data_IF_372078720278
#
_entry.id   IF_372078720278
#
_cell.length_a   1.000
_cell.length_b   1.000
_cell.length_c   1.000
_cell.angle_alpha   90.00
_cell.angle_beta   90.00
_cell.angle_gamma   90.00
#
_symmetry.space_group_name_H-M   'P 1'
#
loop_
_entity.id
_entity.type
_entity.pdbx_description
1 polymer ?
#
# COMPACT_ATOMS: atom_id res chain seq x y z
N UNK A 1 -14.35 -5.02 -33.23
CA UNK A 1 -14.06 -4.21 -32.05
C UNK A 1 -13.47 -2.75 -32.47
N UNK A 2 -13.64 -1.86 -31.56
CA UNK A 2 -12.78 -0.49 -31.99
C UNK A 2 -11.52 -0.90 -31.03
N UNK A 3 -10.30 -0.87 -31.93
CA UNK A 3 -9.06 -0.95 -31.20
C UNK A 3 -8.89 -0.07 -29.75
N UNK A 4 -7.85 -0.42 -29.08
CA UNK A 4 -7.57 0.21 -27.58
C UNK A 4 -7.50 1.81 -27.84
N UNK A 5 -8.25 1.94 -27.19
CA UNK A 5 -8.54 3.50 -27.01
C UNK A 5 -7.22 4.18 -26.91
N UNK A 6 -6.52 4.72 -27.91
CA UNK A 6 -5.40 5.69 -27.60
C UNK A 6 -5.34 6.29 -26.45
N UNK A 7 -4.54 6.04 -25.13
CA UNK A 7 -4.10 6.73 -24.33
C UNK A 7 -5.56 6.88 -23.34
N UNK A 8 -5.64 5.80 -21.99
CA UNK A 8 -5.87 6.21 -21.18
C UNK A 8 -5.95 6.96 -20.23
N UNK A 9 -6.21 8.15 -20.09
CA UNK A 9 -5.81 9.11 -18.40
C UNK A 9 -6.88 9.05 -17.27
N UNK A 10 -6.41 9.52 -16.11
CA UNK A 10 -7.23 9.97 -14.61
C UNK A 10 -8.20 10.62 -15.32
N UNK A 11 -9.27 10.48 -14.71
CA UNK A 11 -10.20 11.90 -14.54
C UNK A 11 -9.94 12.47 -13.86
N UNK A 12 -9.45 12.25 -12.42
CA UNK A 12 -9.00 13.16 -11.13
C UNK A 12 -7.39 12.84 -10.87
N UNK A 13 -6.84 14.60 -10.68
CA UNK A 13 -5.42 14.28 -10.36
C UNK A 13 -4.27 13.77 -11.23
N UNK A 14 -4.77 14.18 -12.36
CA UNK A 14 -4.22 13.63 -13.95
C UNK A 14 -2.57 13.85 -13.70
N UNK A 15 -2.79 15.52 -13.47
CA UNK A 15 -1.41 16.50 -14.00
C UNK A 15 -0.42 16.52 -12.50
N UNK A 16 -0.70 15.77 -11.37
CA UNK A 16 -0.05 16.50 -9.80
C UNK A 16 1.45 16.21 -10.07
N UNK A 17 2.19 14.92 -10.83
CA UNK A 17 3.41 14.85 -11.15
C UNK A 17 3.99 15.86 -12.39
N UNK A 18 3.37 16.01 -13.09
CA UNK A 18 3.50 17.02 -14.03
C UNK A 18 3.63 18.80 -13.69
N UNK A 19 2.89 18.96 -12.67
CA UNK A 19 3.35 20.32 -11.74
C UNK A 19 4.08 20.40 -10.63
N UNK A 20 4.50 18.99 -10.16
CA UNK A 20 5.76 19.02 -8.96
C UNK A 20 6.72 18.99 -9.93
N UNK A 21 8.09 19.44 -8.96
CA UNK A 21 9.61 19.32 -9.45
C UNK A 21 9.89 17.94 -10.10
N UNK A 22 10.69 17.80 -10.63
CA UNK A 22 11.50 16.60 -10.63
C UNK A 22 11.27 15.54 -9.44
N UNK A 23 12.34 16.34 -8.64
CA UNK A 23 12.53 16.04 -7.44
C UNK A 23 11.50 15.35 -6.76
N UNK A 24 10.18 15.65 -6.75
CA UNK A 24 9.29 15.25 -5.93
C UNK A 24 9.01 13.54 -6.29
N UNK A 25 9.48 13.37 -7.89
CA UNK A 25 8.81 11.71 -8.74
C UNK A 25 10.23 11.10 -8.73
N UNK A 26 10.97 11.79 -9.54
CA UNK A 26 12.42 10.89 -9.52
C UNK A 26 12.73 10.48 -8.28
N UNK A 27 12.23 9.32 -8.04
CA UNK A 27 12.86 8.74 -6.83
C UNK A 27 14.61 7.76 -7.15
N UNK A 28 14.60 7.77 -8.46
CA UNK A 28 16.03 7.39 -8.72
C UNK A 28 17.14 8.05 -8.52
N UNK A 29 16.57 9.15 -8.47
CA UNK A 29 17.89 9.97 -8.37
C UNK A 29 17.85 10.92 -6.55
N UNK A 30 16.64 10.02 -5.40
CA UNK A 30 16.82 10.21 -4.40
C UNK A 30 17.89 9.81 -3.52
N UNK A 31 18.90 10.03 -2.92
CA UNK A 31 19.43 9.56 -2.09
C UNK A 31 18.89 9.58 -0.28
N UNK A 32 18.08 8.24 -0.10
CA UNK A 32 17.87 8.33 1.26
C UNK A 32 18.84 8.70 2.47
N UNK A 33 18.61 9.39 3.83
CA UNK A 33 19.30 9.48 4.51
C UNK A 33 19.24 8.10 5.52
N UNK A 34 20.35 7.77 5.60
CA UNK A 34 20.18 6.21 6.60
C UNK A 34 20.76 6.76 7.66
N UNK A 35 19.99 6.14 9.07
CA UNK A 35 20.45 6.31 10.07
C UNK A 35 20.58 5.05 11.17
N UNK A 36 20.91 5.44 11.99
CA UNK A 36 21.67 4.03 12.95
C UNK A 36 20.71 3.49 13.05
N UNK A 37 20.96 2.13 12.97
CA UNK A 37 20.11 0.87 13.66
C UNK A 37 20.21 0.73 14.74
N UNK A 38 21.55 0.92 15.60
CA UNK A 38 21.65 0.67 16.87
C UNK A 38 20.30 1.32 17.85
N UNK A 39 19.73 2.27 17.67
CA UNK A 39 18.83 3.30 18.31
C UNK A 39 17.55 2.24 18.76
N UNK A 40 17.56 0.95 17.59
CA UNK A 40 16.21 0.24 17.61
C UNK A 40 16.76 -1.28 17.94
N UNK A 41 16.12 -1.70 19.30
CA UNK A 41 16.11 -3.20 19.71
C UNK A 41 15.07 -3.85 19.10
N UNK A 42 15.39 -5.20 18.77
CA UNK A 42 13.96 -5.96 17.96
C UNK A 42 13.14 -6.96 19.39
N UNK A 43 12.05 -6.75 19.68
CA UNK A 43 11.76 -7.37 20.47
C UNK A 43 10.69 -9.00 20.04
N UNK A 44 10.09 -8.87 19.47
CA UNK A 44 9.31 -9.75 18.13
C UNK A 44 9.23 -10.16 17.23
N UNK A 45 8.90 -11.32 16.43
CA UNK A 45 8.38 -11.13 14.92
C UNK A 45 7.65 -11.05 14.97
N UNK A 46 6.63 -10.04 13.47
CA UNK A 46 5.30 -10.21 13.63
C UNK A 46 4.97 -10.66 12.37
N UNK A 47 5.57 -11.03 11.69
CA UNK A 47 5.35 -11.51 10.36
C UNK A 47 6.98 -11.41 9.44
N UNK A 48 6.64 -12.26 7.93
CA UNK A 48 7.48 -12.48 6.86
C UNK A 48 6.66 -12.44 5.64
N UNK A 49 6.89 -11.71 4.65
CA UNK A 49 6.33 -11.48 3.78
C UNK A 49 7.69 -11.54 2.91
N UNK A 50 7.21 -11.77 1.11
CA UNK A 50 8.11 -11.83 0.16
C UNK A 50 9.15 -11.11 0.17
N UNK A 51 8.98 -9.47 0.70
CA UNK A 51 10.57 -8.77 0.23
C UNK A 51 11.12 -8.15 1.51
N UNK A 52 10.00 -8.73 2.63
CA UNK A 52 10.80 -8.41 4.27
C UNK A 52 10.50 -9.30 5.50
N UNK A 53 10.75 -8.57 6.29
CA UNK A 53 10.94 -9.27 7.61
C UNK A 53 10.51 -8.21 8.40
N UNK A 54 9.26 -8.36 9.30
CA UNK A 54 8.14 -7.45 10.09
C UNK A 54 8.15 -7.93 11.85
N UNK A 55 9.31 -6.54 12.50
CA UNK A 55 9.64 -6.97 13.84
C UNK A 55 8.79 -5.90 14.89
N UNK A 56 8.22 -6.37 16.03
CA UNK A 56 8.03 -5.02 16.85
C UNK A 56 8.95 -4.68 17.81
N UNK A 57 9.59 -3.60 17.60
CA UNK A 57 10.96 -2.92 18.08
C UNK A 57 10.57 -2.03 19.08
N UNK A 58 11.64 -1.43 19.61
CA UNK A 58 11.95 -0.24 20.87
C UNK A 58 12.55 0.37 20.50
N UNK A 59 12.58 1.68 20.50
CA UNK A 59 13.75 3.40 19.65
C UNK A 59 14.24 3.08 21.65
N UNK A 60 15.65 2.89 21.99
CA UNK A 60 16.27 2.73 22.90
C UNK A 60 16.29 4.10 23.59
N UNK A 61 16.16 5.42 22.88
CA UNK A 61 16.57 6.90 23.10
C UNK A 61 15.51 7.21 23.53
N UNK A 62 13.95 6.80 23.22
CA UNK A 62 13.19 7.50 23.82
C UNK A 62 12.15 6.43 24.28
N UNK A 63 12.22 5.84 24.30
CA UNK A 63 11.33 4.42 24.55
C UNK A 63 10.36 3.99 23.95
N UNK A 64 9.97 4.61 22.71
CA UNK A 64 8.78 4.37 21.88
C UNK A 64 8.65 2.90 21.28
N UNK A 65 7.68 2.65 21.17
CA UNK A 65 7.32 1.47 20.33
C UNK A 65 7.16 1.85 18.88
N UNK A 66 8.24 0.85 18.41
CA UNK A 66 8.30 0.73 16.53
C UNK A 66 7.98 -0.31 15.76
N UNK A 67 7.77 -0.55 14.76
CA UNK A 67 7.90 -2.08 13.76
C UNK A 67 9.29 -1.34 13.01
N UNK A 68 9.52 -2.64 12.76
CA UNK A 68 11.17 -2.61 11.75
C UNK A 68 10.62 -3.44 10.85
N UNK A 69 10.89 -2.39 8.97
CA UNK A 69 10.16 -3.86 8.40
C UNK A 69 12.02 -3.84 7.46
N UNK A 70 12.16 -5.03 8.14
CA UNK A 70 13.83 -5.69 7.52
C UNK A 70 13.80 -5.81 6.09
N UNK A 71 14.41 -4.73 5.02
CA UNK A 71 14.36 -5.38 3.77
C UNK A 71 14.72 -6.55 2.94
N UNK A 72 14.68 -7.63 2.49
CA UNK A 72 15.40 -8.72 1.32
C UNK A 72 15.96 -8.14 0.44
N UNK A 73 16.81 -8.57 0.16
CA UNK A 73 17.70 -8.35 -1.21
C UNK A 73 16.75 -7.87 -2.10
N UNK A 74 16.68 -6.71 -2.52
CA UNK A 74 15.73 -6.46 -4.07
C UNK A 74 16.82 -5.32 -4.65
N UNK A 75 16.02 -5.13 -5.93
CA UNK A 75 16.26 -3.85 -6.43
C UNK A 75 16.29 -1.88 -5.84
N UNK A 76 17.86 -1.73 -5.67
CA UNK A 76 17.80 -0.52 -4.48
C UNK A 76 16.92 0.54 -5.22
N UNK A 77 16.41 0.57 -6.84
CA UNK A 77 15.37 1.49 -7.09
C UNK A 77 13.93 0.94 -6.34
N UNK A 78 13.69 0.27 -5.85
CA UNK A 78 12.47 -0.11 -5.45
C UNK A 78 12.30 -0.04 -4.03
N UNK A 79 13.71 0.30 -3.60
CA UNK A 79 14.02 0.86 -1.89
C UNK A 79 13.93 2.22 -1.47
N UNK A 80 14.30 3.07 -2.81
CA UNK A 80 14.26 4.34 -2.78
C UNK A 80 12.84 4.96 -3.63
N UNK A 81 12.06 4.46 -4.28
CA UNK A 81 10.78 4.67 -4.42
C UNK A 81 9.94 4.26 -2.94
N UNK A 82 9.92 3.04 -2.82
CA UNK A 82 8.99 2.97 -1.09
C UNK A 82 9.25 4.06 -0.40
N UNK A 83 10.65 4.47 -0.24
CA UNK A 83 11.05 5.45 0.79
C UNK A 83 10.63 6.55 0.13
N UNK A 84 10.82 7.20 -0.85
CA UNK A 84 10.38 8.44 -1.43
C UNK A 84 9.11 9.06 -1.58
N UNK A 85 8.29 7.78 -1.88
CA UNK A 85 6.62 7.79 -1.82
C UNK A 85 6.35 8.39 -0.06
N UNK A 86 7.04 7.11 1.02
CA UNK A 86 6.19 7.80 2.45
C UNK A 86 7.13 8.71 2.73
N UNK A 87 7.99 9.53 2.36
CA UNK A 87 8.19 11.00 2.81
C UNK A 87 7.81 11.65 2.28
N UNK A 88 7.30 11.81 0.78
CA UNK A 88 6.56 12.80 0.30
C UNK A 88 4.72 12.58 0.75
N UNK A 89 4.59 11.35 1.49
CA UNK A 89 2.97 11.52 2.16
C UNK A 89 2.98 11.60 3.35
N UNK A 90 4.25 11.71 3.76
CA UNK A 90 4.49 12.18 5.44
C UNK A 90 3.43 12.99 5.80
N UNK A 91 2.87 12.59 6.93
CA UNK A 91 1.81 13.62 7.71
C UNK A 91 0.29 13.11 6.82
N UNK A 92 -0.11 12.94 5.78
CA UNK A 92 -1.20 12.38 5.45
C UNK A 92 -2.11 11.67 5.89
N UNK A 93 -3.57 12.12 5.79
CA UNK A 93 -4.43 11.49 6.76
C UNK A 93 -4.50 9.82 6.62
N UNK A 94 -4.23 9.06 7.59
CA UNK A 94 -4.23 7.75 7.89
C UNK A 94 -3.46 6.86 6.98
N UNK A 95 -2.54 7.40 6.76
CA UNK A 95 -1.49 7.18 5.75
C UNK A 95 -0.15 6.52 7.10
N UNK A 96 0.38 5.45 7.25
CA UNK A 96 1.61 5.42 8.31
C UNK A 96 2.47 5.80 7.98
N UNK A 97 3.29 6.17 9.20
CA UNK A 97 4.42 7.29 9.20
C UNK A 97 5.59 6.50 9.26
N UNK A 98 6.74 7.03 8.13
CA UNK A 98 7.62 6.41 8.00
C UNK A 98 8.32 7.32 9.29
N UNK A 99 8.76 6.71 10.10
CA UNK A 99 9.87 7.17 11.55
C UNK A 99 11.32 7.50 11.46
N UNK A 100 11.88 6.35 10.50
CA UNK A 100 13.26 6.44 10.18
C UNK A 100 13.44 5.57 9.31
N UNK A 101 14.65 5.73 8.93
CA UNK A 101 15.73 4.81 7.64
C UNK A 101 16.68 4.41 8.07
N UNK A 102 17.03 3.31 8.32
CA UNK A 102 18.27 2.90 8.74
C UNK A 102 19.01 1.51 8.39
N UNK A 103 19.90 1.50 8.22
CA UNK A 103 20.79 0.45 7.62
C UNK A 103 21.98 -0.41 8.74
N UNK A 104 22.12 -1.74 8.66
CA UNK A 104 23.28 -2.36 9.49
C UNK A 104 24.59 -2.35 8.53
N UNK A 105 25.79 -1.47 9.44
CA UNK A 105 26.95 -1.42 9.00
C UNK A 105 27.20 -1.79 8.37
N UNK A 106 27.82 -3.24 8.96
CA UNK A 106 28.32 -4.27 8.71
C UNK A 106 27.94 -5.26 7.10
N UNK A 107 26.03 -5.58 7.50
CA UNK A 107 25.61 -6.13 6.20
C UNK A 107 25.33 -5.67 4.95
N UNK A 108 24.90 -4.34 5.37
CA UNK A 108 24.51 -2.84 4.33
C UNK A 108 22.77 -3.42 3.79
N UNK A 109 22.06 -4.46 4.95
CA UNK A 109 20.67 -4.95 4.83
C UNK A 109 20.08 -3.23 5.30
N UNK A 110 19.01 -2.94 4.47
CA UNK A 110 18.41 -1.79 5.09
C UNK A 110 17.39 -2.12 5.48
N UNK A 111 16.76 -1.35 6.85
CA UNK A 111 15.46 -1.40 7.22
C UNK A 111 14.84 0.25 7.27
N UNK A 112 13.04 -0.24 7.45
CA UNK A 112 12.67 1.02 7.39
C UNK A 112 11.71 0.67 9.02
N UNK A 113 11.69 2.28 9.62
CA UNK A 113 11.23 2.16 10.93
C UNK A 113 9.55 2.97 10.92
N UNK A 114 8.56 2.31 11.17
CA UNK A 114 7.01 2.93 10.84
C UNK A 114 6.63 3.05 12.35
N UNK A 115 5.48 4.06 12.86
CA UNK A 115 4.86 3.66 14.21
C UNK A 115 4.19 2.55 13.83
N UNK A 116 4.14 2.34 15.15
CA UNK A 116 3.69 1.07 15.98
C UNK A 116 2.24 0.74 16.00
N UNK A 117 1.20 0.18 15.66
CA UNK A 117 -0.27 0.53 15.35
C UNK A 117 -0.70 -0.69 15.97
N UNK A 118 -1.68 -0.94 17.24
CA UNK A 118 -2.31 -2.06 17.73
C UNK A 118 -3.32 -2.69 16.98
N UNK A 119 -3.10 -3.18 16.02
CA UNK A 119 -3.57 -3.93 15.00
C UNK A 119 -4.92 -4.86 15.28
N UNK A 120 -5.71 -4.84 15.40
CA UNK A 120 -6.71 -6.30 15.03
C UNK A 120 -6.64 -7.43 14.14
N UNK A 121 -6.32 -8.57 14.24
CA UNK A 121 -6.35 -9.51 12.80
C UNK A 121 -7.72 -9.30 12.33
N UNK A 122 -7.78 -8.36 10.59
CA UNK A 122 -9.35 -8.31 9.92
C UNK A 122 -9.77 -9.79 9.81
N UNK A 123 -9.77 -10.83 10.02
CA UNK A 123 -10.15 -12.27 9.99
C UNK A 123 -11.02 -12.38 11.41
N UNK A 124 -10.65 -11.72 12.52
CA UNK A 124 -11.74 -11.54 13.61
C UNK A 124 -12.24 -10.49 13.35
N UNK A 125 -11.69 -8.94 13.09
CA UNK A 125 -12.13 -8.03 13.14
C UNK A 125 -13.64 -7.85 12.29
N UNK A 126 -13.35 -8.59 11.04
CA UNK A 126 -14.68 -8.14 9.56
C UNK A 126 -15.83 -8.86 10.51
N UNK A 127 -15.51 -9.94 11.36
CA UNK A 127 -17.22 -11.00 11.66
C UNK A 127 -17.67 -9.92 13.14
N UNK A 128 -16.98 -8.63 13.39
CA UNK A 128 -17.52 -8.15 14.74
C UNK A 128 -17.91 -6.70 14.61
N UNK A 129 -17.77 -6.55 12.75
CA UNK A 129 -18.31 -5.05 12.50
C UNK A 129 -19.40 -4.71 12.28
N UNK A 130 -20.22 -3.86 12.57
CA UNK A 130 -21.14 -2.92 12.71
C UNK A 130 -21.62 -2.81 11.56
N UNK A 131 -23.01 -2.10 10.70
CA UNK A 131 -23.19 -1.70 9.46
C UNK A 131 -22.21 -0.23 9.62
N UNK A 132 -22.50 0.31 11.36
CA UNK A 132 -21.71 1.92 11.14
C UNK A 132 -20.17 1.69 11.26
N UNK A 133 -19.85 0.35 11.81
CA UNK A 133 -18.52 0.48 11.98
C UNK A 133 -17.66 0.32 10.38
N UNK A 134 -18.24 -0.38 9.31
CA UNK A 134 -17.72 -1.02 8.17
C UNK A 134 -18.29 0.34 7.59
N UNK A 135 -19.07 1.68 7.65
CA UNK A 135 -18.75 2.57 7.18
C UNK A 135 -17.68 3.33 7.15
N UNK A 136 -17.51 3.84 8.77
CA UNK A 136 -16.63 4.13 9.55
C UNK A 136 -15.38 4.15 9.01
N UNK A 137 -15.10 2.89 8.40
CA UNK A 137 -13.57 2.18 8.21
C UNK A 137 -13.40 2.67 6.77
N UNK A 138 -14.35 2.21 6.43
CA UNK A 138 -14.93 2.64 4.96
C UNK A 138 -13.96 3.83 4.68
N UNK A 139 -14.72 5.23 4.86
CA UNK A 139 -15.02 6.37 4.89
C UNK A 139 -13.06 6.82 5.52
N UNK A 140 -12.64 6.24 6.43
CA UNK A 140 -11.11 6.20 7.01
C UNK A 140 -10.72 5.72 5.88
N UNK A 141 -10.37 4.38 5.29
CA UNK A 141 -9.99 4.07 3.93
C UNK A 141 -9.86 5.15 2.96
N UNK A 142 -10.82 5.59 2.34
CA UNK A 142 -11.14 6.59 1.14
C UNK A 142 -10.39 8.01 1.59
N UNK A 143 -10.31 8.43 2.85
CA UNK A 143 -9.08 9.44 3.19
C UNK A 143 -7.97 9.64 2.74
N UNK A 144 -7.42 8.30 3.21
CA UNK A 144 -6.13 7.38 2.92
C UNK A 144 -6.05 7.47 1.34
N UNK A 145 -6.52 7.32 1.05
CA UNK A 145 -6.84 7.12 -0.90
C UNK A 145 -6.76 7.86 -1.59
N UNK A 146 -7.56 8.80 -0.89
CA UNK A 146 -8.17 9.89 -1.78
C UNK A 146 -6.40 11.33 -1.45
N UNK A 147 -6.43 11.10 -0.31
CA UNK A 147 -4.99 11.82 -0.15
C UNK A 147 -3.51 11.33 -0.59
N UNK A 148 -3.13 10.19 -0.93
CA UNK A 148 -2.30 9.41 -2.19
C UNK A 148 -2.52 10.07 -3.37
N UNK A 149 -3.87 9.65 -4.09
CA UNK A 149 -3.55 9.86 -5.32
C UNK A 149 -4.05 11.60 -5.87
N UNK A 150 -4.29 12.28 -4.65
CA UNK A 150 -4.05 13.92 -4.59
C UNK A 150 -2.77 14.33 -4.80
N UNK A 151 -1.41 13.84 -3.52
CA UNK A 151 -0.03 13.46 -4.21
C UNK A 151 0.43 12.47 -5.29
N UNK A 152 -0.55 12.46 -6.24
CA UNK A 152 -0.21 11.72 -7.66
C UNK A 152 1.12 10.23 -7.42
N UNK A 153 0.19 9.83 -5.96
CA UNK A 153 0.84 8.50 -6.09
C UNK A 153 -0.67 7.16 -5.90
N UNK A 154 0.02 6.26 -6.60
CA UNK A 154 -1.24 4.89 -6.17
C UNK A 154 -0.64 3.84 -5.56
N UNK A 155 -1.43 3.64 -4.91
CA UNK A 155 -1.23 2.43 -3.73
C UNK A 155 -0.88 0.78 -4.68
N UNK A 156 -1.61 0.48 -5.47
CA UNK A 156 -1.88 -1.17 -6.49
C UNK A 156 -1.35 -2.05 -5.58
N UNK A 157 -1.76 -1.97 -3.85
CA UNK A 157 -1.71 -3.59 -3.13
C UNK A 157 -2.74 -3.31 -1.99
N UNK A 158 -4.06 -2.37 -2.55
CA UNK A 158 -4.78 -2.33 -1.23
C UNK A 158 -6.01 -3.56 -0.96
N UNK A 159 -5.87 -3.73 0.38
CA UNK A 159 -6.23 -5.46 0.65
C UNK A 159 -6.17 -5.16 2.20
N UNK A 160 -6.28 -6.35 2.96
CA UNK A 160 -6.91 -6.19 4.13
C UNK A 160 -5.70 -5.98 5.15
N UNK A 161 -4.69 -6.75 4.75
CA UNK A 161 -3.74 -6.90 5.19
C UNK A 161 -2.93 -5.44 5.19
N UNK A 162 -2.50 -4.73 4.16
CA UNK A 162 -2.77 -3.65 4.33
C UNK A 162 -3.53 -2.62 4.98
N UNK A 163 -4.42 -2.80 5.80
CA UNK A 163 -5.02 -1.80 6.20
C UNK A 163 -4.81 -1.99 7.98
N UNK A 164 -4.55 -1.41 8.74
CA UNK A 164 -4.43 -1.68 9.85
C UNK A 164 -5.40 -0.80 10.62
N UNK A 165 -6.22 -1.45 11.37
CA UNK A 165 -7.35 -1.22 12.47
C UNK A 165 -7.13 -1.61 13.82
N UNK A 166 -6.75 -0.16 14.64
CA UNK A 166 -6.71 -0.30 16.17
C UNK A 166 -8.14 -0.36 16.14
N UNK A 167 -9.51 -1.31 16.72
CA UNK A 167 -10.63 -0.84 16.82
C UNK A 167 -10.97 0.16 18.05
N UNK A 168 -10.39 -0.48 19.52
CA UNK A 168 -10.58 0.17 20.09
C UNK A 168 -10.32 1.92 20.30
N UNK A 169 -9.14 2.34 19.84
CA UNK A 169 -8.69 3.77 19.22
C UNK A 169 -9.50 4.18 18.17
N UNK A 170 -10.45 3.19 17.33
CA UNK A 170 -10.97 3.68 15.99
C UNK A 170 -10.00 4.31 14.72
N UNK A 171 -8.92 4.04 15.22
CA UNK A 171 -7.76 4.54 14.35
C UNK A 171 -7.34 3.27 13.50
N UNK A 172 -7.25 3.83 12.14
CA UNK A 172 -6.89 3.45 10.74
C UNK A 172 -5.82 3.55 9.46
N UNK A 173 -4.80 3.06 9.28
CA UNK A 173 -3.22 2.70 8.84
C UNK A 173 -3.29 2.46 7.58
N UNK A 174 -3.39 3.07 6.28
CA UNK A 174 -2.98 2.32 4.90
C UNK A 174 -1.29 2.06 4.98
N UNK A 175 -1.23 0.68 4.76
CA UNK A 175 0.40 0.78 4.90
C UNK A 175 0.91 -0.21 3.93
N UNK A 176 2.14 -0.55 3.49
CA UNK A 176 2.89 -1.23 2.80
C UNK A 176 3.05 -0.71 1.40
N UNK A 177 3.76 -0.08 1.21
CA UNK A 177 3.93 1.18 -0.12
C UNK A 177 5.02 0.50 -1.31
N UNK A 178 5.24 -0.38 -0.36
CA UNK A 178 6.32 -1.14 -1.62
C UNK A 178 6.06 -1.45 -3.24
N UNK A 179 4.63 -1.60 -3.12
CA UNK A 179 4.17 -1.42 -4.71
C UNK A 179 3.24 0.22 -5.17
N UNK A 180 3.53 0.67 -4.46
CA UNK A 180 3.02 1.96 -4.77
C UNK A 180 3.97 2.72 -6.32
N UNK A 181 3.61 3.74 -6.60
CA UNK A 181 4.18 4.26 -8.02
C UNK A 181 3.58 5.67 -7.90
N UNK A 182 4.53 6.44 -8.20
CA UNK A 182 4.06 7.91 -8.96
C UNK A 182 3.13 7.30 -10.38
N UNK A 183 2.33 8.46 -10.35
CA UNK A 183 0.89 8.46 -11.61
C UNK A 183 1.61 9.39 -12.79
N UNK A 184 1.73 8.84 -13.96
CA UNK A 184 2.35 10.17 -14.98
C UNK A 184 1.05 9.38 -15.95
N UNK A 185 0.69 10.75 -16.57
CA UNK A 185 -0.24 10.19 -17.91
C UNK A 185 0.49 9.54 -18.70
N UNK A 186 -0.39 8.54 -19.34
CA UNK A 186 0.06 8.20 -20.81
C UNK A 186 1.23 7.30 -20.18
N UNK A 187 1.59 6.97 -19.03
CA UNK A 187 2.54 6.15 -19.22
C UNK A 187 2.01 4.22 -18.72
N UNK A 188 2.99 3.48 -19.31
CA UNK A 188 2.16 2.25 -19.50
C UNK A 188 3.24 1.39 -17.74
N UNK A 189 2.30 0.75 -16.89
CA UNK A 189 2.48 0.44 -15.87
C UNK A 189 2.83 -1.20 -15.60
N UNK A 190 3.71 -1.75 -14.91
CA UNK A 190 3.47 -3.39 -14.57
C UNK A 190 2.39 -3.76 -14.36
N UNK A 191 1.29 -4.48 -14.80
CA UNK A 191 0.54 -5.53 -14.33
C UNK A 191 0.50 -6.73 -13.12
N UNK A 192 1.50 -6.97 -13.12
CA UNK A 192 1.86 -8.32 -11.98
C UNK A 192 1.81 -7.17 -10.41
N UNK A 193 0.93 -6.40 -9.93
CA UNK A 193 0.54 -5.52 -9.26
C UNK A 193 -0.52 -6.36 -8.03
N UNK A 194 -1.31 -6.11 -6.81
CA UNK A 194 -2.06 -6.34 -6.16
C UNK A 194 -1.84 -7.55 -6.10
N UNK A 195 -2.47 -8.24 -5.06
CA UNK A 195 -3.10 -9.71 -4.49
C UNK A 195 -4.09 -9.93 -5.68
N UNK A 196 -3.80 -11.36 -6.09
CA UNK A 196 -5.31 -11.84 -6.70
C UNK A 196 -6.61 -11.58 -6.79
N UNK A 197 -7.15 -11.68 -5.81
CA UNK A 197 -8.67 -11.23 -5.28
C UNK A 197 -8.56 -9.95 -5.58
N UNK A 198 -7.96 -9.18 -5.26
CA UNK A 198 -8.31 -7.28 -5.33
C UNK A 198 -7.51 -6.97 -6.47
N UNK A 199 -6.92 -7.30 -7.74
CA UNK A 199 -6.61 -7.33 -8.89
C UNK A 199 -8.03 -6.51 -9.73
N UNK A 200 -7.82 -5.40 -10.12
CA UNK A 200 -8.62 -4.67 -10.94
C UNK A 200 -9.17 -5.50 -12.24
N UNK A 201 -10.10 -5.02 -13.35
CA UNK A 201 -9.55 -6.22 -14.67
C UNK A 201 -8.97 -5.61 -15.24
N UNK A 202 -8.29 -4.52 -14.98
CA UNK A 202 -7.54 -3.98 -16.24
C UNK A 202 -6.03 -4.76 -15.94
N UNK A 203 -5.81 -5.15 -14.81
CA UNK A 203 -4.62 -5.99 -14.15
C UNK A 203 -4.81 -7.51 -14.73
N UNK A 204 -5.90 -7.84 -15.12
CA UNK A 204 -6.16 -9.61 -15.55
C UNK A 204 -6.40 -9.44 -17.13
N UNK A 205 -6.52 -8.47 -17.85
CA UNK A 205 -6.86 -8.46 -19.36
C UNK A 205 -5.34 -7.96 -19.67
N UNK A 206 -4.12 -7.41 -19.08
CA UNK A 206 -2.64 -7.22 -19.31
C UNK A 206 -2.90 -5.20 -19.63
N UNK A 207 -3.63 -4.55 -19.37
CA UNK A 207 -4.01 -3.14 -19.93
C UNK A 207 -3.26 -2.77 -18.93
N UNK A 208 -1.90 -1.92 -19.42
CA UNK A 208 -0.83 -1.38 -18.58
C UNK A 208 -1.15 -0.01 -18.59
N UNK A 209 -1.95 1.06 -19.07
CA UNK A 209 -2.38 2.13 -19.11
C UNK A 209 -3.22 2.54 -18.19
N UNK A 210 -3.24 1.98 -17.03
CA UNK A 210 -3.81 2.19 -15.58
C UNK A 210 -3.69 3.39 -15.10
N UNK A 211 -4.82 3.82 -13.92
CA UNK A 211 -4.52 5.08 -12.98
C UNK A 211 -4.41 4.34 -11.50
N UNK A 212 -5.13 5.42 -10.87
CA UNK A 212 -5.70 5.48 -9.20
C UNK A 212 -6.86 4.90 -9.04
N UNK A 213 -7.61 4.60 -10.57
CA UNK A 213 -9.18 3.92 -10.25
C UNK A 213 -9.04 2.02 -9.90
N UNK A 214 -7.50 1.84 -9.83
CA UNK A 214 -6.66 0.68 -9.80
C UNK A 214 -7.47 0.17 -7.97
N UNK A 215 -6.81 0.97 -7.42
CA UNK A 215 -6.92 1.02 -5.94
C UNK A 215 -8.41 1.44 -5.60
N UNK A 216 -9.24 2.02 -6.42
CA UNK A 216 -10.79 1.77 -5.96
C UNK A 216 -11.78 0.54 -6.27
N UNK A 217 -11.08 -0.38 -7.23
CA UNK A 217 -11.36 -1.59 -7.39
C UNK A 217 -11.25 -2.74 -6.40
N UNK A 218 -9.65 -2.40 -5.70
CA UNK A 218 -9.35 -3.02 -4.66
C UNK A 218 -10.02 -2.70 -3.32
N UNK A 219 -10.35 -1.48 -3.31
CA UNK A 219 -11.52 -1.44 -2.23
C UNK A 219 -12.90 -1.80 -2.40
N UNK A 220 -13.64 -1.63 -3.76
CA UNK A 220 -14.73 -2.55 -3.73
C UNK A 220 -14.98 -3.67 -3.05
N UNK A 221 -13.83 -4.69 -3.18
CA UNK A 221 -13.91 -6.10 -3.58
C UNK A 221 -13.38 -5.97 -1.92
N UNK A 222 -12.73 -5.23 -1.26
CA UNK A 222 -12.89 -5.19 0.75
C UNK A 222 -14.11 -5.04 1.21
N UNK A 223 -14.71 -3.83 0.42
CA UNK A 223 -15.94 -3.38 0.97
C UNK A 223 -17.45 -4.77 0.45
N UNK A 224 -17.19 -4.96 -0.46
CA UNK A 224 -18.11 -6.50 -0.95
C UNK A 224 -17.61 -7.60 0.53
N UNK A 225 -16.55 -7.89 0.71
CA UNK A 225 -16.06 -8.91 1.65
C UNK A 225 -16.81 -8.84 3.09
N UNK A 226 -16.90 -7.41 3.48
CA UNK A 226 -17.42 -7.10 4.82
C UNK A 226 -19.08 -7.27 4.52
N UNK A 227 -19.32 -6.29 3.63
CA UNK A 227 -21.07 -6.63 3.50
C UNK A 227 -21.66 -8.44 3.21
N UNK A 228 -21.17 -8.79 2.00
CA UNK A 228 -21.36 -10.23 2.12
C UNK A 228 -20.89 -11.17 2.94
N UNK A 229 -20.06 -11.27 3.61
CA UNK A 229 -19.52 -11.79 4.49
C UNK A 229 -19.04 -12.74 3.96
N UNK A 230 -18.25 -12.92 2.93
CA UNK A 230 -17.42 -13.75 2.07
C UNK A 230 -15.73 -13.03 1.90
N UNK A 231 -14.83 -13.70 2.48
CA UNK A 231 -13.24 -13.06 2.42
C UNK A 231 -12.89 -14.20 1.75
N UNK A 232 -11.71 -13.69 0.59
CA UNK A 232 -12.42 -12.92 -0.37
C UNK A 232 -13.75 -13.06 -0.99
N UNK A 233 -13.69 -11.68 -1.97
CA UNK A 233 -15.02 -11.66 -2.22
C UNK A 233 -14.99 -12.74 -3.97
N UNK A 234 -14.03 -12.27 -4.46
CA UNK A 234 -13.68 -13.12 -5.98
C UNK A 234 -12.71 -14.40 -5.51
N UNK A 235 -12.86 -14.90 -5.85
CA UNK A 235 -11.99 -15.77 -5.31
C UNK A 235 -11.47 -16.91 -6.75
N UNK A 236 -10.32 -16.16 -7.41
CA UNK A 236 -10.30 -17.12 -8.38
C UNK A 236 -9.18 -18.15 -8.17
N UNK A 237 -8.90 -19.05 -9.06
CA UNK A 237 -7.59 -20.20 -8.92
C UNK A 237 -6.44 -19.48 -9.27
N UNK A 238 -6.38 -19.03 -10.33
CA UNK A 238 -5.65 -18.50 -10.98
C UNK A 238 -5.93 -17.14 -11.47
N UNK A 239 -5.28 -15.97 -12.33
CA UNK A 239 -5.77 -15.16 -13.39
C UNK A 239 -6.96 -15.05 -13.98
N UNK A 240 -6.81 -16.30 -14.91
CA UNK A 240 -8.24 -16.42 -15.40
C UNK A 240 -9.47 -17.03 -14.80
N UNK A 241 -9.07 -17.64 -14.05
CA UNK A 241 -10.64 -18.02 -13.06
C UNK A 241 -11.22 -16.68 -12.57
N UNK A 242 -10.02 -15.80 -12.21
CA UNK A 242 -10.02 -14.64 -11.54
C UNK A 242 -11.26 -13.71 -12.29
N UNK A 243 -10.70 -13.46 -13.34
CA UNK A 243 -11.44 -12.64 -14.35
C UNK A 243 -13.22 -13.29 -15.19
N UNK A 244 -13.10 -14.38 -14.91
CA UNK A 244 -14.27 -15.45 -15.02
C UNK A 244 -15.25 -14.97 -13.61
N UNK A 245 -14.84 -15.41 -12.98
CA UNK A 245 -15.63 -15.16 -11.67
C UNK A 245 -16.31 -13.44 -11.54
N UNK A 246 -15.21 -12.50 -11.64
CA UNK A 246 -15.75 -11.77 -12.05
C UNK A 246 -16.84 -11.29 -13.07
N UNK A 247 -16.79 -12.01 -14.21
CA UNK A 247 -17.79 -11.77 -15.70
C UNK A 247 -19.49 -12.38 -15.05
N UNK A 248 -19.14 -13.57 -14.24
CA UNK A 248 -20.06 -14.19 -13.97
C UNK A 248 -21.49 -13.64 -12.60
N UNK A 249 -20.37 -12.30 -12.03
CA UNK A 249 -20.67 -11.61 -10.75
C UNK A 249 -21.40 -9.91 -11.25
N UNK A 250 -21.05 -9.66 -12.60
CA UNK A 250 -20.93 -8.17 -13.23
C UNK A 250 -22.15 -8.41 -14.60
#
# INVERSE_FOLDING_TARGET
MPGPVAGSKSRVYADVNTLKSREYWDYEAHVPNWNNQEDYQLVRKLGRGKYSEVFEAVNITNNEKVVVKILKPVKKKKIKREIKILENLRGGTNIIRLVDAVKDPVSRTPALVFECINNTDFKELYQKLTDYDIRFYMYELLKALDYCHSMGIMHRDVKPHNVMIDHQLRKLRLIDWGLAEFYHPSQEYNVRVASRYFKGPELLVDYQMYDYSLDMWSLGCMLASMIFQKEPFFHGQDNYDQVRGIRGKC
#
